data_IF_491262326537
#
_entry.id   IF_491262326537
#
_cell.length_a   1.000
_cell.length_b   1.000
_cell.length_c   1.000
_cell.angle_alpha   90.00
_cell.angle_beta   90.00
_cell.angle_gamma   90.00
#
_symmetry.space_group_name_H-M   'P 1'
#
loop_
_entity.id
_entity.type
_entity.pdbx_description
1 polymer ?
#
# COMPACT_ATOMS: atom_id res chain seq x y z
N UNK A 1 -5.34 -0.61 1.01
CA UNK A 1 -5.97 -0.76 -0.63
C UNK A 1 -7.66 -0.35 -0.59
N UNK A 2 -8.21 -0.14 0.27
CA UNK A 2 -9.69 -0.19 0.30
C UNK A 2 -10.15 1.24 -0.24
N UNK A 3 -9.27 1.74 0.48
CA UNK A 3 -8.83 3.59 -0.40
C UNK A 3 -9.21 3.70 -1.62
N UNK A 4 -8.46 2.67 -2.76
CA UNK A 4 -8.58 3.57 -4.01
C UNK A 4 -9.96 3.74 -4.45
N UNK A 5 -9.49 4.70 -5.53
CA UNK A 5 -10.87 5.18 -6.69
C UNK A 5 -11.45 4.20 -7.19
N UNK A 6 -12.27 4.06 -7.96
CA UNK A 6 -12.41 2.85 -8.82
C UNK A 6 -11.59 3.08 -10.22
N UNK A 7 -11.57 1.82 -10.60
CA UNK A 7 -10.16 1.67 -11.24
C UNK A 7 -10.75 3.05 -12.81
N UNK A 8 -11.75 3.13 -13.54
CA UNK A 8 -12.04 4.23 -14.39
C UNK A 8 -11.40 5.54 -13.83
N UNK A 9 -11.08 5.95 -12.52
CA UNK A 9 -10.69 7.09 -12.02
C UNK A 9 -9.17 6.68 -11.96
N UNK A 10 -8.58 5.61 -11.96
CA UNK A 10 -7.18 5.21 -11.73
C UNK A 10 -6.47 6.56 -12.75
N UNK A 11 -5.40 7.50 -12.06
CA UNK A 11 -4.83 7.97 -13.06
C UNK A 11 -3.27 7.29 -14.38
N UNK A 12 -3.65 8.03 -15.76
CA UNK A 12 -3.15 7.24 -16.62
C UNK A 12 -1.45 7.86 -16.26
N UNK A 13 -0.25 6.44 -16.82
CA UNK A 13 1.15 6.86 -16.39
C UNK A 13 1.50 7.48 -17.73
N UNK A 14 2.63 7.63 -18.04
CA UNK A 14 3.36 8.07 -19.59
C UNK A 14 2.78 7.77 -20.62
N UNK A 15 2.54 5.86 -20.72
CA UNK A 15 2.31 5.30 -21.29
C UNK A 15 0.51 5.42 -21.64
N UNK A 16 -0.26 5.75 -20.88
CA UNK A 16 -1.42 5.80 -21.09
C UNK A 16 -1.97 4.71 -20.47
N UNK A 17 -1.55 3.61 -19.40
CA UNK A 17 -1.97 2.94 -19.01
C UNK A 17 -2.20 3.06 -17.13
N UNK A 18 -2.89 2.37 -16.61
CA UNK A 18 -3.18 2.75 -15.21
C UNK A 18 -2.33 2.85 -14.09
N UNK A 19 -1.91 3.64 -13.86
CA UNK A 19 -0.96 4.03 -12.41
C UNK A 19 -1.42 4.12 -10.95
N UNK A 20 -1.54 2.68 -10.92
CA UNK A 20 -1.79 2.00 -9.44
C UNK A 20 -1.37 2.47 -8.41
N UNK A 21 0.39 2.26 -8.70
CA UNK A 21 1.25 3.39 -7.34
C UNK A 21 1.22 4.60 -7.20
N UNK A 22 0.35 4.99 -8.01
CA UNK A 22 0.21 6.80 -7.85
C UNK A 22 -0.35 6.98 -6.40
N UNK A 23 -0.52 8.12 -6.22
CA UNK A 23 -0.99 8.37 -4.66
C UNK A 23 -2.08 9.05 -4.69
N UNK A 24 -2.56 9.52 -6.24
CA UNK A 24 -4.06 10.02 -6.57
C UNK A 24 -4.97 8.53 -7.19
N UNK A 25 -4.51 7.59 -6.71
CA UNK A 25 -5.25 6.56 -7.39
C UNK A 25 -5.76 6.03 -5.83
N UNK A 26 -5.58 6.83 -4.51
CA UNK A 26 -6.19 6.62 -3.54
C UNK A 26 -6.87 7.53 -3.34
N UNK A 27 -8.45 7.71 -2.64
CA UNK A 27 -9.50 8.87 -2.55
C UNK A 27 -8.58 9.61 -0.95
N UNK A 28 -7.46 10.61 -1.21
CA UNK A 28 -7.14 11.32 0.05
C UNK A 28 -8.29 12.05 0.68
N UNK A 29 -9.17 12.16 0.02
CA UNK A 29 -10.15 13.59 0.29
C UNK A 29 -10.68 12.38 1.56
N UNK A 30 -11.18 11.47 1.31
CA UNK A 30 -12.05 10.29 1.84
C UNK A 30 -11.47 9.28 3.19
N UNK A 31 -9.76 9.50 2.80
CA UNK A 31 -9.20 8.50 3.72
C UNK A 31 -9.27 9.38 4.80
N UNK A 32 -8.61 10.92 4.53
CA UNK A 32 -8.28 12.08 5.26
C UNK A 32 -9.78 12.65 6.43
N UNK A 33 -10.81 12.41 5.85
CA UNK A 33 -11.78 12.62 6.78
C UNK A 33 -12.07 11.54 7.53
N UNK A 34 -12.08 10.15 6.93
CA UNK A 34 -12.24 8.93 7.88
C UNK A 34 -11.20 9.55 9.38
N UNK A 35 -10.24 9.24 8.98
CA UNK A 35 -9.15 9.44 9.86
C UNK A 35 -9.64 10.49 11.39
N UNK A 36 -9.44 11.42 10.63
CA UNK A 36 -9.88 12.75 11.33
C UNK A 36 -11.03 12.91 12.28
N UNK A 37 -12.42 11.91 11.54
CA UNK A 37 -13.66 11.39 12.53
C UNK A 37 -12.72 10.04 13.27
N UNK A 38 -12.35 9.40 13.12
CA UNK A 38 -11.37 8.36 13.62
C UNK A 38 -10.80 8.99 14.78
N UNK A 39 -9.82 9.76 14.89
CA UNK A 39 -9.27 10.60 15.65
C UNK A 39 -10.33 10.80 16.90
N UNK A 40 -11.53 11.66 16.85
CA UNK A 40 -12.44 12.72 17.32
C UNK A 40 -13.50 11.38 17.87
N UNK A 41 -12.62 10.29 17.72
CA UNK A 41 -14.13 9.02 17.90
C UNK A 41 -14.87 8.90 17.67
N UNK A 42 -15.19 9.54 16.51
CA UNK A 42 -16.71 9.10 15.52
C UNK A 42 -16.59 7.62 15.07
N UNK A 43 -17.67 7.64 14.24
CA UNK A 43 -18.14 6.35 13.44
C UNK A 43 -17.97 6.37 12.20
N UNK A 44 -17.15 5.78 11.45
CA UNK A 44 -17.03 5.80 10.25
C UNK A 44 -16.96 4.44 9.32
N UNK A 45 -17.74 4.16 8.02
CA UNK A 45 -17.61 3.48 8.03
C UNK A 45 -16.48 2.69 6.69
N UNK A 46 -15.99 2.34 6.57
CA UNK A 46 -14.68 1.93 6.22
C UNK A 46 -14.86 1.23 4.76
N UNK A 47 -14.64 1.72 3.52
CA UNK A 47 -15.07 1.16 1.84
C UNK A 47 -13.92 -0.25 1.89
N UNK A 48 -14.32 -1.07 1.07
CA UNK A 48 -13.48 -1.86 0.77
C UNK A 48 -13.74 -1.94 -0.81
N UNK A 49 -12.11 -2.31 -1.05
CA UNK A 49 -12.21 -2.35 -2.53
C UNK A 49 -11.94 -3.74 -3.21
N UNK A 50 -12.78 -3.86 -4.42
CA UNK A 50 -12.65 -4.91 -4.95
C UNK A 50 -11.83 -5.07 -6.11
N UNK A 51 -10.65 -5.78 -6.18
CA UNK A 51 -9.69 -6.18 -7.48
C UNK A 51 -10.32 -6.85 -8.61
N UNK A 52 -11.56 -7.65 -8.56
CA UNK A 52 -11.96 -8.34 -9.33
C UNK A 52 -12.47 -7.38 -10.25
N UNK A 53 -13.60 -6.47 -9.64
CA UNK A 53 -14.91 -5.55 -10.77
C UNK A 53 -13.97 -4.13 -10.43
N UNK A 54 -12.56 -3.44 -9.83
CA UNK A 54 -12.75 -3.05 -9.93
C UNK A 54 -12.71 -1.55 -9.23
N UNK A 55 -14.05 -1.91 -8.63
CA UNK A 55 -14.72 -0.83 -7.68
C UNK A 55 -14.51 -1.15 -6.29
N UNK A 56 -14.67 0.26 -5.21
CA UNK A 56 -15.09 0.34 -3.77
C UNK A 56 -16.39 0.10 -3.94
N UNK A 57 -16.82 -0.58 -2.34
CA UNK A 57 -17.93 -1.06 -1.60
C UNK A 57 -18.00 -0.64 -0.26
N UNK A 58 -19.10 -1.12 0.29
CA UNK A 58 -19.54 -0.14 1.68
C UNK A 58 -20.42 -1.85 1.71
N UNK A 59 -20.17 -1.77 3.25
CA UNK A 59 -20.35 -3.24 4.35
C UNK A 59 -21.01 -2.54 5.26
N UNK A 60 -21.43 -1.15 5.82
CA UNK A 60 -22.01 -0.87 6.58
C UNK A 60 -21.72 -1.55 8.41
N UNK A 61 -20.38 -1.75 8.34
CA UNK A 61 -19.78 -2.23 9.56
C UNK A 61 -18.92 -0.72 10.04
N UNK A 62 -19.45 0.25 10.74
CA UNK A 62 -18.89 1.21 11.18
C UNK A 62 -17.74 0.75 12.18
N UNK A 63 -16.44 1.48 11.87
CA UNK A 63 -14.95 1.35 13.23
C UNK A 63 -15.63 2.19 13.80
N UNK A 64 -14.90 2.85 15.53
CA UNK A 64 -15.25 3.93 16.06
C UNK A 64 -13.66 3.32 16.73
N UNK A 65 -12.96 3.97 17.12
CA UNK A 65 -11.36 4.12 17.75
C UNK A 65 -12.03 4.84 19.57
N UNK A 66 -11.43 3.80 20.57
CA UNK A 66 -11.45 4.57 21.85
C UNK A 66 -10.18 5.14 22.45
N UNK A 67 -10.29 6.05 23.44
CA UNK A 67 -9.02 6.22 23.81
C UNK A 67 -7.74 5.66 24.02
N UNK A 68 -7.91 4.03 23.82
CA UNK A 68 -6.70 3.01 24.37
C UNK A 68 -6.62 1.99 22.47
N UNK A 69 -7.27 2.81 21.37
CA UNK A 69 -6.91 2.21 20.49
C UNK A 69 -5.95 2.44 19.31
N UNK A 70 -5.05 1.67 18.85
CA UNK A 70 -4.04 1.92 17.90
C UNK A 70 -4.65 2.06 16.65
N UNK A 71 -4.61 2.82 15.66
CA UNK A 71 -4.49 2.40 14.38
C UNK A 71 -3.80 2.50 13.52
N UNK A 72 -3.77 1.06 13.27
CA UNK A 72 -2.26 0.54 11.57
C UNK A 72 -3.19 0.63 10.47
N UNK A 73 -2.30 1.42 9.89
CA UNK A 73 -2.18 1.87 8.78
C UNK A 73 -1.08 1.37 7.47
N UNK A 74 -1.44 0.07 6.77
CA UNK A 74 -0.52 -0.33 6.19
C UNK A 74 -0.55 -0.32 4.71
N UNK A 75 0.55 0.14 3.59
CA UNK A 75 0.20 0.58 2.06
C UNK A 75 1.92 1.07 1.80
N UNK A 76 2.06 1.02 0.40
CA UNK A 76 2.93 1.63 -0.58
C UNK A 76 3.05 3.05 0.51
N UNK A 77 1.53 3.95 0.67
CA UNK A 77 2.10 6.03 0.69
C UNK A 77 1.95 5.67 2.03
N UNK A 78 2.20 4.71 2.70
CA UNK A 78 2.40 4.85 4.61
C UNK A 78 3.22 5.86 5.20
N UNK A 79 4.00 5.62 4.36
CA UNK A 79 5.46 6.57 4.83
C UNK A 79 5.03 7.96 4.28
N UNK A 80 4.45 8.36 3.37
CA UNK A 80 4.47 9.28 2.60
C UNK A 80 3.35 10.72 3.33
N UNK A 81 4.03 11.89 3.74
CA UNK A 81 2.87 13.19 4.69
C UNK A 81 1.76 13.08 4.17
N UNK A 82 2.25 13.36 2.37
CA UNK A 82 0.90 14.02 1.65
C UNK A 82 -0.50 13.14 1.59
N UNK A 83 -0.16 11.38 2.41
CA UNK A 83 -1.32 10.85 2.72
C UNK A 83 -2.34 11.15 3.77
N UNK A 84 -1.51 11.41 4.65
CA UNK A 84 -2.27 12.07 6.49
C UNK A 84 -1.81 13.03 6.37
N UNK A 85 -1.65 14.22 5.80
CA UNK A 85 -1.17 15.92 5.89
C UNK A 85 -1.90 16.26 7.01
N UNK A 86 -3.21 15.90 7.24
CA UNK A 86 -4.03 16.55 8.51
C UNK A 86 -4.09 16.26 9.73
N UNK A 87 -3.60 15.11 9.82
CA UNK A 87 -2.84 14.55 11.38
C UNK A 87 -1.57 14.93 11.64
N UNK A 88 -1.54 15.39 12.66
CA UNK A 88 -0.53 16.21 13.42
C UNK A 88 0.72 14.95 13.42
N UNK A 89 2.34 15.58 13.09
CA UNK A 89 3.59 14.33 12.93
C UNK A 89 3.23 13.67 14.38
N UNK A 90 3.20 13.92 15.64
CA UNK A 90 3.69 13.56 16.71
C UNK A 90 2.48 12.48 17.20
N UNK A 91 1.22 12.48 16.39
CA UNK A 91 0.19 10.99 16.42
C UNK A 91 0.34 10.15 15.34
N UNK A 92 1.92 10.06 14.56
CA UNK A 92 2.04 9.24 13.79
C UNK A 92 3.55 8.62 14.35
N UNK A 93 3.26 6.91 14.32
CA UNK A 93 4.72 5.96 14.48
C UNK A 93 4.98 5.49 13.11
N UNK A 94 5.74 5.61 12.53
CA UNK A 94 6.66 5.42 10.83
C UNK A 94 7.30 3.95 11.15
N UNK A 95 6.66 3.00 10.54
CA UNK A 95 7.43 1.63 10.32
C UNK A 95 7.80 1.29 9.20
N UNK A 96 8.99 1.34 8.58
CA UNK A 96 9.22 0.24 7.14
C UNK A 96 9.34 -1.15 7.43
N UNK A 97 8.68 -1.69 6.70
CA UNK A 97 8.71 -2.91 6.44
C UNK A 97 8.81 -3.97 5.37
N UNK A 98 10.62 -4.46 5.33
CA UNK A 98 10.92 -5.23 4.19
C UNK A 98 10.70 -6.44 4.41
N UNK A 99 11.18 -7.23 3.02
CA UNK A 99 11.38 -8.57 3.43
C UNK A 99 12.46 -8.79 3.04
N UNK A 100 13.62 -8.47 4.13
CA UNK A 100 14.83 -8.82 3.84
C UNK A 100 15.19 -10.35 3.80
N UNK A 101 14.28 -11.03 2.43
CA UNK A 101 15.28 -12.46 2.54
C UNK A 101 16.33 -12.49 2.27
N UNK A 102 17.39 -13.60 3.06
CA UNK A 102 18.65 -13.66 2.69
C UNK A 102 18.58 -15.14 2.41
N UNK A 103 17.84 -15.39 0.97
CA UNK A 103 18.19 -17.10 0.14
C UNK A 103 19.06 -16.75 -0.71
N UNK A 104 19.61 -17.79 -0.79
CA UNK A 104 21.11 -18.33 -1.57
C UNK A 104 20.65 -19.27 -2.71
N UNK A 105 21.07 -19.45 -3.69
CA UNK A 105 21.09 -20.34 -4.60
C UNK A 105 21.98 -21.63 -4.09
N UNK A 106 22.89 -20.58 -3.67
CA UNK A 106 24.39 -21.59 -3.44
C UNK A 106 25.56 -21.25 -2.46
N UNK A 107 26.60 -21.17 -2.00
CA UNK A 107 27.62 -20.30 -1.23
C UNK A 107 27.96 -19.75 -1.78
N UNK A 108 27.99 -19.13 -2.91
CA UNK A 108 28.22 -17.88 -3.29
C UNK A 108 27.38 -17.04 -3.92
N UNK A 109 25.47 -17.61 -4.49
CA UNK A 109 24.68 -16.99 -5.08
C UNK A 109 23.75 -16.29 -4.59
N UNK A 110 23.46 -15.40 -4.09
CA UNK A 110 22.19 -14.91 -3.46
C UNK A 110 21.13 -14.65 -4.81
N UNK A 111 19.97 -15.00 -4.54
CA UNK A 111 18.52 -14.43 -4.93
C UNK A 111 18.63 -12.86 -4.36
N UNK A 112 18.51 -11.86 -5.17
CA UNK A 112 17.87 -10.53 -5.10
C UNK A 112 16.62 -10.74 -4.30
N UNK A 113 16.47 -9.72 -3.35
CA UNK A 113 15.20 -9.47 -2.91
C UNK A 113 13.90 -9.26 -3.72
N UNK A 114 14.53 -8.00 -4.64
CA UNK A 114 13.51 -7.98 -5.83
C UNK A 114 13.00 -9.12 -6.45
N UNK A 115 13.68 -10.31 -7.10
CA UNK A 115 13.53 -11.15 -7.56
C UNK A 115 12.40 -12.40 -6.58
N UNK A 116 12.55 -12.45 -5.42
CA UNK A 116 11.80 -13.00 -4.70
C UNK A 116 10.52 -12.03 -3.98
N UNK A 117 10.47 -11.21 -4.06
CA UNK A 117 9.14 -10.22 -3.78
C UNK A 117 8.43 -9.98 -5.32
N UNK A 118 8.93 -10.29 -6.25
CA UNK A 118 8.01 -10.43 -7.81
C UNK A 118 7.19 -11.91 -7.70
N UNK A 119 8.24 -12.92 -7.38
CA UNK A 119 7.66 -14.33 -7.14
C UNK A 119 6.19 -14.33 -5.95
N UNK A 120 6.45 -13.35 -4.99
CA UNK A 120 5.39 -13.45 -3.76
C UNK A 120 4.02 -12.81 -4.73
N UNK A 121 4.72 -11.68 -5.49
CA UNK A 121 3.33 -11.13 -6.15
C UNK A 121 2.91 -11.77 -6.94
N UNK A 122 3.82 -12.75 -7.94
CA UNK A 122 3.04 -13.90 -9.08
C UNK A 122 2.31 -14.79 -8.15
N UNK A 123 2.44 -15.41 -7.03
CA UNK A 123 1.89 -16.07 -6.40
C UNK A 123 0.67 -15.68 -5.82
N UNK A 124 0.76 -14.62 -5.23
CA UNK A 124 -0.65 -13.62 -4.26
C UNK A 124 -1.32 -13.11 -5.54
N UNK A 125 -0.84 -12.43 -6.77
CA UNK A 125 -1.64 -12.03 -7.43
C UNK A 125 -2.74 -13.01 -8.22
N UNK A 126 -1.76 -14.41 -8.58
CA UNK A 126 -2.81 -15.51 -8.96
C UNK A 126 -3.55 -15.72 -8.16
N UNK A 127 -3.18 -16.19 -6.75
CA UNK A 127 -4.46 -16.73 -5.97
C UNK A 127 -5.48 -15.92 -4.94
N UNK A 128 -5.35 -14.17 -5.33
CA UNK A 128 -5.90 -13.79 -4.65
C UNK A 128 -6.98 -12.37 -5.54
N UNK A 129 -6.27 -12.70 -6.79
CA UNK A 129 -6.74 -11.31 -7.84
C UNK A 129 -7.07 -11.54 -9.36
N UNK A 130 -6.93 -12.90 -9.59
CA UNK A 130 -6.76 -13.76 -10.87
C UNK A 130 -6.23 -13.08 -11.96
N UNK A 131 -4.89 -12.62 -11.68
CA UNK A 131 -4.48 -12.21 -12.32
C UNK A 131 -3.20 -13.22 -12.94
N UNK A 132 -2.68 -13.54 -13.95
CA UNK A 132 -1.76 -14.70 -14.50
C UNK A 132 0.04 -13.73 -14.57
N UNK A 133 0.30 -14.97 -14.53
CA UNK A 133 1.92 -14.23 -14.38
C UNK A 133 2.19 -13.56 -15.12
N UNK A 134 2.15 -13.76 -16.43
CA UNK A 134 2.28 -12.83 -17.78
C UNK A 134 1.94 -11.31 -17.42
N UNK A 135 0.24 -10.95 -16.89
CA UNK A 135 0.19 -9.70 -16.46
C UNK A 135 1.35 -9.41 -15.13
N UNK A 136 1.61 -9.98 -13.87
CA UNK A 136 1.84 -9.52 -13.08
C UNK A 136 3.91 -9.45 -13.59
N UNK A 137 3.82 -10.06 -14.77
CA UNK A 137 5.44 -9.68 -15.21
C UNK A 137 5.62 -8.39 -15.84
N UNK A 138 4.41 -8.14 -16.56
CA UNK A 138 3.93 -6.69 -17.36
C UNK A 138 3.96 -5.38 -16.69
N UNK A 139 3.27 -5.81 -15.38
CA UNK A 139 2.99 -4.19 -14.03
C UNK A 139 4.68 -4.43 -13.89
N UNK A 140 5.33 -4.80 -13.25
CA UNK A 140 6.46 -5.27 -12.23
C UNK A 140 7.45 -3.90 -12.37
N UNK A 141 8.18 -3.55 -14.07
CA UNK A 141 8.68 -2.45 -14.41
C UNK A 141 7.71 -1.34 -13.27
N UNK A 142 6.39 -0.97 -14.29
CA UNK A 142 5.79 0.11 -13.23
C UNK A 142 5.71 0.14 -11.65
N UNK A 143 5.72 -1.21 -10.96
CA UNK A 143 5.83 -1.27 -9.62
C UNK A 143 7.13 -1.00 -8.81
N UNK A 144 7.84 -1.14 -10.22
CA UNK A 144 9.52 -0.89 -9.26
C UNK A 144 9.49 0.37 -9.23
N UNK A 145 8.74 1.52 -10.48
CA UNK A 145 9.37 2.52 -10.58
C UNK A 145 8.51 3.66 -9.77
N UNK A 146 7.18 2.83 -9.12
CA UNK A 146 6.53 3.53 -7.94
C UNK A 146 7.26 3.33 -6.36
N UNK A 147 8.11 2.47 -6.70
CA UNK A 147 8.66 2.29 -4.91
C UNK A 147 9.86 3.13 -5.03
N UNK A 148 10.38 3.39 -6.25
CA UNK A 148 11.34 4.07 -6.44
C UNK A 148 11.10 5.53 -6.09
N UNK A 149 9.55 6.17 -6.88
CA UNK A 149 9.10 7.77 -6.59
C UNK A 149 8.00 7.61 -5.15
N UNK A 150 7.79 6.40 -4.11
CA UNK A 150 6.58 6.85 -3.82
C UNK A 150 7.19 6.08 -2.19
N UNK A 151 8.53 5.13 -2.57
CA UNK A 151 8.52 4.74 -0.92
C UNK A 151 9.90 5.16 -0.33
N UNK A 152 10.94 5.31 -1.15
CA UNK A 152 12.76 5.10 -0.68
C UNK A 152 12.78 6.45 -0.59
N UNK A 153 12.13 7.61 -1.11
CA UNK A 153 12.46 9.25 -1.12
C UNK A 153 12.05 9.47 0.70
N UNK A 154 11.38 8.18 1.27
CA UNK A 154 10.48 8.82 2.82
C UNK A 154 11.40 8.02 3.83
N UNK A 155 12.26 7.04 3.30
CA UNK A 155 13.32 6.33 4.24
C UNK A 155 13.66 6.95 5.73
N UNK A 156 13.68 8.06 5.55
CA UNK A 156 14.66 9.38 5.96
C UNK A 156 13.63 9.05 7.08
N UNK A 157 12.72 9.58 7.22
CA UNK A 157 11.62 9.49 8.06
C UNK A 157 11.27 8.27 9.00
N UNK A 158 11.74 7.38 8.86
CA UNK A 158 11.28 6.33 9.45
C UNK A 158 11.51 6.09 11.04
N UNK A 159 10.65 5.94 11.89
CA UNK A 159 11.25 5.62 13.60
C UNK A 159 11.97 4.34 13.79
N UNK A 160 11.64 3.15 12.72
CA UNK A 160 12.26 1.94 13.22
C UNK A 160 12.46 1.25 11.59
N UNK A 161 13.49 0.61 11.34
CA UNK A 161 13.63 -0.60 10.38
C UNK A 161 12.85 -2.02 10.58
N UNK A 162 12.40 -2.54 10.38
CA UNK A 162 12.35 -3.85 10.71
C UNK A 162 12.48 -5.19 9.16
N UNK A 163 13.84 -5.57 8.95
CA UNK A 163 13.68 -6.34 8.81
C UNK A 163 12.32 -7.88 8.82
N UNK A 164 11.77 -8.14 8.34
CA UNK A 164 11.03 -9.38 8.61
C UNK A 164 12.03 -10.66 8.32
N UNK A 165 12.01 -11.55 9.23
CA UNK A 165 12.63 -12.57 9.19
C UNK A 165 11.36 -13.85 8.67
N UNK A 166 11.67 -14.60 7.81
CA UNK A 166 11.26 -15.63 6.95
C UNK A 166 10.61 -16.32 7.91
#
# INVERSE_FOLDING_TARGET
DDYFVDREKTPLDENGDYDYEALEAIDLELFNDHLARLIRGESVDIPRYDFITGRRTWHNAPLTLDERSILIIEGIHGLNDALSEEIPSELKYRIYVSALTQLNLDGHNRIRTTDVRLLRRMVRDARTRHTDVTATMAMWDSVRAGEEKYIFPYLSLIHISEPTRP
#
